data_IF_952547427524
#
_entry.id   IF_952547427524
#
_cell.length_a   1.000
_cell.length_b   1.000
_cell.length_c   1.000
_cell.angle_alpha   90.00
_cell.angle_beta   90.00
_cell.angle_gamma   90.00
#
_symmetry.space_group_name_H-M   'P 1'
#
loop_
_entity.id
_entity.type
_entity.pdbx_description
1 polymer ?
2 non-polymer ?
#
# COMPACT_ATOMS: atom_id res chain seq x y z
N UNK A 1 33.78 11.11 -25.50
CA UNK A 1 35.03 11.78 -25.06
C UNK A 1 35.66 11.26 -23.77
N UNK A 2 34.86 10.92 -22.76
CA UNK A 2 35.45 10.50 -21.50
C UNK A 2 34.67 9.56 -20.58
N UNK A 3 34.91 8.25 -20.68
CA UNK A 3 34.22 7.26 -19.85
C UNK A 3 34.62 7.32 -18.37
N UNK A 4 33.81 6.72 -17.51
CA UNK A 4 34.06 6.71 -16.06
C UNK A 4 33.39 5.55 -15.33
N UNK A 5 33.99 5.14 -14.22
CA UNK A 5 33.42 4.06 -13.43
C UNK A 5 32.40 4.67 -12.46
N UNK A 6 31.41 3.87 -12.08
CA UNK A 6 30.42 4.35 -11.14
C UNK A 6 30.72 3.64 -9.84
N UNK A 7 30.36 4.25 -8.72
CA UNK A 7 30.62 3.64 -7.43
C UNK A 7 29.76 2.39 -7.25
N UNK A 8 30.41 1.26 -7.04
CA UNK A 8 29.73 0.00 -6.84
C UNK A 8 29.93 -0.55 -5.43
N UNK A 9 28.89 -0.56 -4.61
CA UNK A 9 29.02 -1.09 -3.26
C UNK A 9 28.38 -2.46 -3.20
N UNK A 10 29.03 -3.41 -2.52
CA UNK A 10 28.46 -4.75 -2.41
C UNK A 10 27.18 -4.67 -1.54
N UNK A 11 26.13 -5.39 -1.93
CA UNK A 11 24.86 -5.36 -1.20
C UNK A 11 24.87 -6.19 0.08
N UNK A 12 25.27 -7.46 -0.05
CA UNK A 12 25.33 -8.35 1.11
C UNK A 12 25.78 -7.63 2.37
N UNK A 13 26.90 -6.86 2.29
CA UNK A 13 27.38 -6.13 3.48
C UNK A 13 26.40 -5.07 3.95
N UNK A 14 25.89 -4.30 3.00
CA UNK A 14 24.95 -3.22 3.28
C UNK A 14 23.66 -3.64 3.98
N UNK A 15 23.24 -4.88 3.79
CA UNK A 15 22.01 -5.33 4.41
C UNK A 15 22.29 -6.04 5.72
N UNK A 16 23.51 -6.56 5.88
CA UNK A 16 23.87 -7.27 7.09
C UNK A 16 23.75 -6.42 8.35
N UNK A 17 24.36 -5.24 8.35
CA UNK A 17 24.28 -4.41 9.53
C UNK A 17 22.91 -3.74 9.66
N UNK A 18 22.07 -3.93 8.66
CA UNK A 18 20.72 -3.37 8.66
C UNK A 18 19.78 -4.41 9.27
N UNK A 19 20.09 -5.69 9.01
CA UNK A 19 19.33 -6.82 9.53
C UNK A 19 19.52 -6.81 11.03
N UNK A 20 20.78 -6.77 11.45
CA UNK A 20 21.13 -6.74 12.86
C UNK A 20 20.28 -5.71 13.56
N UNK A 21 20.26 -4.50 13.02
CA UNK A 21 19.50 -3.42 13.61
C UNK A 21 18.02 -3.76 13.74
N UNK A 22 17.41 -4.30 12.68
CA UNK A 22 15.98 -4.66 12.77
C UNK A 22 15.82 -5.74 13.84
N UNK A 23 16.67 -6.75 13.81
CA UNK A 23 16.61 -7.80 14.81
C UNK A 23 16.39 -7.20 16.21
N UNK A 24 17.17 -6.18 16.55
CA UNK A 24 17.06 -5.55 17.87
C UNK A 24 15.75 -4.81 18.07
N UNK A 25 15.30 -4.12 17.03
CA UNK A 25 14.04 -3.39 17.10
C UNK A 25 12.81 -4.30 17.26
N UNK A 26 12.91 -5.56 16.84
CA UNK A 26 11.77 -6.46 16.92
C UNK A 26 12.01 -7.80 17.59
N UNK A 27 12.97 -7.89 18.49
CA UNK A 27 13.22 -9.14 19.16
C UNK A 27 12.00 -9.54 20.00
N UNK A 28 11.30 -8.53 20.51
CA UNK A 28 10.11 -8.74 21.32
C UNK A 28 9.10 -9.51 20.49
N UNK A 29 8.95 -9.11 19.24
CA UNK A 29 8.02 -9.76 18.34
C UNK A 29 8.49 -11.19 17.99
N UNK A 30 9.80 -11.40 17.90
CA UNK A 30 10.31 -12.73 17.58
C UNK A 30 10.66 -12.97 16.12
N UNK A 31 10.78 -11.89 15.36
CA UNK A 31 11.09 -11.94 13.95
C UNK A 31 12.43 -12.59 13.57
N UNK A 32 12.38 -13.59 12.69
CA UNK A 32 13.57 -14.30 12.20
C UNK A 32 13.89 -13.78 10.80
N UNK A 33 15.10 -13.29 10.58
CA UNK A 33 15.44 -12.75 9.28
C UNK A 33 16.57 -13.47 8.61
N UNK A 34 16.37 -13.90 7.38
CA UNK A 34 17.43 -14.58 6.66
C UNK A 34 17.63 -13.89 5.32
N UNK A 35 18.86 -13.99 4.83
CA UNK A 35 19.23 -13.40 3.58
C UNK A 35 20.10 -14.45 2.91
N UNK A 36 20.01 -14.54 1.59
CA UNK A 36 20.82 -15.46 0.80
C UNK A 36 21.33 -14.67 -0.41
N UNK A 37 22.35 -13.85 -0.20
CA UNK A 37 22.88 -13.06 -1.30
C UNK A 37 24.35 -13.28 -1.50
N UNK A 38 24.73 -13.64 -2.73
CA UNK A 38 26.13 -13.88 -3.08
C UNK A 38 26.94 -12.60 -2.94
N UNK A 39 28.24 -12.73 -2.64
CA UNK A 39 29.14 -11.60 -2.47
C UNK A 39 29.43 -10.78 -3.72
N UNK A 40 29.07 -11.31 -4.89
CA UNK A 40 29.30 -10.60 -6.14
C UNK A 40 28.24 -9.56 -6.47
N UNK A 41 27.05 -9.72 -5.89
CA UNK A 41 25.95 -8.79 -6.16
C UNK A 41 26.19 -7.41 -5.57
N UNK A 42 25.98 -6.39 -6.38
CA UNK A 42 26.22 -5.03 -5.93
C UNK A 42 25.24 -4.01 -6.44
N UNK A 43 25.39 -2.80 -5.91
CA UNK A 43 24.54 -1.67 -6.26
C UNK A 43 25.38 -0.53 -6.80
N UNK A 44 24.79 0.23 -7.73
CA UNK A 44 25.48 1.35 -8.35
C UNK A 44 24.72 2.61 -7.99
N UNK A 45 25.44 3.63 -7.51
CA UNK A 45 24.77 4.86 -7.14
C UNK A 45 25.00 5.20 -5.69
N UNK A 46 24.25 6.16 -5.16
CA UNK A 46 24.43 6.58 -3.77
C UNK A 46 24.08 5.54 -2.71
N UNK A 47 25.12 4.90 -2.18
CA UNK A 47 24.98 3.89 -1.15
C UNK A 47 23.94 4.24 -0.08
N UNK A 48 23.71 5.52 0.13
CA UNK A 48 22.73 5.91 1.14
C UNK A 48 21.32 5.72 0.66
N UNK A 49 21.11 5.88 -0.65
CA UNK A 49 19.79 5.68 -1.22
C UNK A 49 19.42 4.22 -1.05
N UNK A 50 20.38 3.35 -1.33
CA UNK A 50 20.14 1.93 -1.20
C UNK A 50 19.66 1.64 0.21
N UNK A 51 20.52 1.89 1.19
CA UNK A 51 20.17 1.66 2.59
C UNK A 51 18.89 2.33 3.08
N UNK A 52 18.52 3.46 2.51
CA UNK A 52 17.29 4.14 2.93
C UNK A 52 16.06 3.44 2.35
N UNK A 53 16.19 2.96 1.12
CA UNK A 53 15.11 2.24 0.46
C UNK A 53 14.96 0.89 1.14
N UNK A 54 16.07 0.16 1.23
CA UNK A 54 16.08 -1.15 1.84
C UNK A 54 15.81 -1.13 3.34
N UNK A 55 15.80 0.05 3.93
CA UNK A 55 15.54 0.15 5.35
C UNK A 55 14.04 0.24 5.47
N UNK A 56 13.46 1.04 4.57
CA UNK A 56 12.03 1.27 4.51
C UNK A 56 11.27 -0.06 4.22
N UNK A 57 11.77 -0.80 3.23
CA UNK A 57 11.16 -2.05 2.85
C UNK A 57 11.36 -3.13 3.90
N UNK A 58 12.58 -3.26 4.40
CA UNK A 58 12.86 -4.26 5.41
C UNK A 58 12.12 -3.98 6.71
N UNK A 59 11.95 -2.70 7.06
CA UNK A 59 11.24 -2.35 8.26
C UNK A 59 9.79 -2.80 8.11
N UNK A 60 9.16 -2.36 7.03
CA UNK A 60 7.78 -2.70 6.73
C UNK A 60 7.57 -4.22 6.68
N UNK A 61 8.56 -4.96 6.18
CA UNK A 61 8.45 -6.40 6.12
C UNK A 61 8.31 -6.97 7.52
N UNK A 62 9.21 -6.56 8.40
CA UNK A 62 9.20 -7.03 9.78
C UNK A 62 7.88 -6.75 10.50
N UNK A 63 7.24 -5.63 10.17
CA UNK A 63 5.97 -5.27 10.78
C UNK A 63 4.83 -6.20 10.40
N UNK A 64 4.62 -6.40 9.10
CA UNK A 64 3.54 -7.24 8.62
C UNK A 64 3.77 -8.74 8.71
N UNK A 65 5.01 -9.14 8.93
CA UNK A 65 5.30 -10.56 9.03
C UNK A 65 4.77 -11.17 10.32
N UNK A 66 4.81 -12.48 10.41
CA UNK A 66 4.38 -13.15 11.61
C UNK A 66 5.65 -13.35 12.40
N UNK A 67 6.62 -14.03 11.79
CA UNK A 67 7.89 -14.26 12.43
C UNK A 67 8.99 -14.51 11.40
N UNK A 68 8.64 -14.56 10.11
CA UNK A 68 9.67 -14.79 9.09
C UNK A 68 9.81 -13.77 7.98
N UNK A 69 11.06 -13.46 7.63
CA UNK A 69 11.39 -12.53 6.56
C UNK A 69 12.54 -13.14 5.77
N UNK A 70 12.35 -13.27 4.46
CA UNK A 70 13.37 -13.84 3.57
C UNK A 70 13.87 -12.79 2.59
N UNK A 71 15.19 -12.69 2.45
CA UNK A 71 15.78 -11.70 1.56
C UNK A 71 16.69 -12.37 0.57
N UNK A 72 16.61 -11.95 -0.69
CA UNK A 72 17.44 -12.49 -1.76
C UNK A 72 17.51 -11.47 -2.89
N UNK A 73 18.45 -11.63 -3.81
CA UNK A 73 18.59 -10.67 -4.89
C UNK A 73 19.13 -11.29 -6.16
N UNK A 74 18.83 -10.64 -7.28
CA UNK A 74 19.32 -11.08 -8.59
C UNK A 74 19.75 -9.82 -9.36
N UNK A 75 20.81 -10.00 -10.16
CA UNK A 75 21.39 -8.92 -10.96
C UNK A 75 21.27 -9.20 -12.46
N UNK A 76 20.86 -8.21 -13.23
CA UNK A 76 20.78 -8.41 -14.68
C UNK A 76 21.92 -7.65 -15.33
N UNK A 77 21.67 -6.40 -15.71
CA UNK A 77 22.69 -5.60 -16.35
C UNK A 77 22.53 -4.15 -16.01
N UNK A 78 21.35 -3.62 -16.26
CA UNK A 78 21.08 -2.23 -15.94
C UNK A 78 20.06 -2.21 -14.81
N UNK A 79 19.80 -3.39 -14.27
CA UNK A 79 18.83 -3.53 -13.19
C UNK A 79 19.27 -4.38 -12.02
N UNK A 80 18.93 -3.93 -10.81
CA UNK A 80 19.27 -4.68 -9.62
C UNK A 80 17.95 -5.13 -9.02
N UNK A 81 17.84 -6.42 -8.73
CA UNK A 81 16.62 -6.97 -8.15
C UNK A 81 16.76 -7.43 -6.69
N UNK A 82 15.95 -6.84 -5.81
CA UNK A 82 15.96 -7.24 -4.42
C UNK A 82 14.59 -7.80 -4.02
N UNK A 83 14.59 -9.02 -3.52
CA UNK A 83 13.37 -9.68 -3.11
C UNK A 83 13.25 -9.82 -1.59
N UNK A 84 12.16 -9.30 -1.05
CA UNK A 84 11.91 -9.38 0.38
C UNK A 84 10.55 -10.04 0.62
N UNK A 85 10.52 -11.29 1.09
CA UNK A 85 9.24 -11.92 1.34
C UNK A 85 9.01 -12.29 2.80
N UNK A 86 7.75 -12.22 3.22
CA UNK A 86 7.39 -12.52 4.59
C UNK A 86 6.22 -13.49 4.69
N UNK A 87 6.08 -14.07 5.88
CA UNK A 87 5.03 -15.05 6.15
C UNK A 87 3.85 -14.40 6.88
N UNK A 88 3.79 -13.08 6.91
CA UNK A 88 2.67 -12.50 7.62
C UNK A 88 1.46 -12.50 6.70
N UNK A 89 0.27 -12.15 7.20
CA UNK A 89 -0.84 -12.16 6.25
C UNK A 89 -0.38 -11.34 5.04
N UNK A 90 -0.89 -11.62 3.85
CA UNK A 90 -0.42 -10.93 2.66
C UNK A 90 -1.10 -9.76 1.97
N UNK A 91 -0.73 -9.59 0.71
CA UNK A 91 -1.23 -8.52 -0.14
C UNK A 91 -2.12 -9.07 -1.25
N UNK A 92 -3.43 -8.85 -1.15
CA UNK A 92 -4.36 -9.35 -2.19
C UNK A 92 -4.74 -8.25 -3.18
N UNK A 115 2.22 5.19 0.18
CA UNK A 115 1.91 4.93 1.59
C UNK A 115 2.92 4.00 2.24
N UNK A 116 3.58 4.48 3.29
CA UNK A 116 4.58 3.64 3.93
C UNK A 116 5.77 3.55 3.03
N UNK A 117 5.70 2.68 2.03
CA UNK A 117 6.80 2.54 1.09
C UNK A 117 6.94 3.75 0.15
N UNK A 118 6.22 4.82 0.45
CA UNK A 118 6.30 6.01 -0.39
C UNK A 118 7.76 6.46 -0.53
N UNK A 119 8.47 6.51 0.59
CA UNK A 119 9.86 6.90 0.56
C UNK A 119 10.62 5.99 -0.40
N UNK A 120 10.52 4.69 -0.14
CA UNK A 120 11.20 3.71 -0.97
C UNK A 120 10.79 3.87 -2.43
N UNK A 121 9.55 4.31 -2.65
CA UNK A 121 9.04 4.49 -4.00
C UNK A 121 9.68 5.72 -4.62
N UNK A 122 9.83 6.78 -3.82
CA UNK A 122 10.43 8.02 -4.30
C UNK A 122 11.90 7.87 -4.66
N UNK A 123 12.65 7.11 -3.87
CA UNK A 123 14.05 6.93 -4.16
C UNK A 123 14.28 6.00 -5.34
N UNK A 124 13.49 4.94 -5.44
CA UNK A 124 13.68 4.01 -6.56
C UNK A 124 13.28 4.70 -7.85
N UNK A 125 12.43 5.73 -7.77
CA UNK A 125 12.01 6.44 -8.96
C UNK A 125 13.23 7.06 -9.64
N UNK A 126 14.03 7.77 -8.86
CA UNK A 126 15.24 8.41 -9.39
C UNK A 126 16.17 7.42 -10.09
N UNK A 127 16.07 6.15 -9.74
CA UNK A 127 16.93 5.16 -10.38
C UNK A 127 16.27 4.47 -11.56
N UNK A 128 15.15 5.01 -12.04
CA UNK A 128 14.45 4.40 -13.17
C UNK A 128 13.97 2.99 -12.81
N UNK A 129 13.52 2.82 -11.57
CA UNK A 129 13.06 1.53 -11.11
C UNK A 129 11.68 1.59 -10.49
N UNK A 130 11.19 0.46 -10.01
CA UNK A 130 9.87 0.45 -9.41
C UNK A 130 9.79 -0.60 -8.33
N UNK A 131 8.78 -0.46 -7.49
CA UNK A 131 8.55 -1.42 -6.41
C UNK A 131 7.31 -2.24 -6.76
N UNK A 132 7.43 -3.55 -6.63
CA UNK A 132 6.31 -4.40 -6.98
C UNK A 132 5.90 -5.37 -5.88
N UNK A 133 4.59 -5.43 -5.67
CA UNK A 133 3.99 -6.29 -4.67
C UNK A 133 3.40 -7.52 -5.37
N UNK A 134 3.40 -8.64 -4.66
CA UNK A 134 2.85 -9.88 -5.19
C UNK A 134 2.77 -10.88 -4.05
N UNK A 135 2.30 -12.08 -4.36
CA UNK A 135 2.15 -13.11 -3.33
C UNK A 135 3.40 -13.93 -3.08
N UNK A 136 3.64 -14.30 -1.84
CA UNK A 136 4.80 -15.11 -1.50
C UNK A 136 4.45 -16.53 -1.05
N UNK A 137 5.40 -17.44 -1.20
CA UNK A 137 5.23 -18.82 -0.80
C UNK A 137 5.07 -18.90 0.71
N UNK A 138 5.90 -18.14 1.44
CA UNK A 138 5.85 -18.14 2.90
C UNK A 138 4.44 -17.93 3.41
N UNK A 139 3.70 -17.03 2.77
CA UNK A 139 2.34 -16.79 3.17
C UNK A 139 1.87 -15.35 3.00
N UNK A 140 2.81 -14.43 2.89
CA UNK A 140 2.43 -13.05 2.75
C UNK A 140 2.90 -12.35 1.49
N UNK A 141 3.31 -11.09 1.68
CA UNK A 141 3.79 -10.26 0.58
C UNK A 141 5.16 -10.65 0.09
N UNK A 142 5.35 -10.48 -1.22
CA UNK A 142 6.60 -10.78 -1.86
C UNK A 142 6.95 -9.47 -2.54
N UNK A 143 7.62 -8.58 -1.81
CA UNK A 143 8.01 -7.28 -2.34
C UNK A 143 9.29 -7.37 -3.14
N UNK A 144 9.26 -6.91 -4.38
CA UNK A 144 10.44 -6.91 -5.23
C UNK A 144 10.83 -5.45 -5.46
N UNK A 145 12.07 -5.12 -5.13
CA UNK A 145 12.54 -3.77 -5.37
C UNK A 145 13.47 -3.83 -6.58
N UNK A 146 13.16 -3.05 -7.60
CA UNK A 146 14.01 -3.05 -8.80
C UNK A 146 14.68 -1.69 -9.00
N UNK A 147 16.00 -1.68 -9.00
CA UNK A 147 16.73 -0.44 -9.22
C UNK A 147 17.21 -0.46 -10.65
N UNK A 148 17.14 0.70 -11.32
CA UNK A 148 17.59 0.80 -12.69
C UNK A 148 18.95 1.48 -12.74
N UNK A 149 19.28 2.04 -13.90
CA UNK A 149 20.55 2.74 -14.13
C UNK A 149 21.71 2.06 -13.43
N UNK A 150 21.91 0.78 -13.74
CA UNK A 150 22.97 0.01 -13.12
C UNK A 150 24.12 -0.40 -14.02
N UNK A 151 24.29 0.30 -15.14
CA UNK A 151 25.43 -0.01 -15.98
C UNK A 151 26.58 0.55 -15.15
N UNK A 152 27.71 -0.15 -15.09
CA UNK A 152 28.83 0.36 -14.30
C UNK A 152 29.75 1.42 -14.94
N UNK A 153 29.28 2.10 -15.99
CA UNK A 153 30.08 3.14 -16.66
C UNK A 153 29.23 4.38 -16.93
N UNK A 154 29.85 5.53 -17.20
CA UNK A 154 29.08 6.75 -17.40
C UNK A 154 29.55 7.68 -18.51
N UNK A 155 29.04 8.91 -18.44
CA UNK A 155 29.33 10.01 -19.38
C UNK A 155 29.41 9.61 -20.84
N UNK B 7 -4.01 -23.29 33.14
CA UNK B 7 -3.88 -21.83 32.86
C UNK B 7 -3.65 -21.58 31.37
N UNK B 8 -4.73 -21.35 30.63
CA UNK B 8 -4.69 -21.09 29.20
C UNK B 8 -5.97 -20.40 28.80
N UNK B 9 -6.18 -19.20 29.31
CA UNK B 9 -7.40 -18.45 29.04
C UNK B 9 -7.68 -18.29 27.55
N UNK B 10 -8.85 -18.77 27.07
CA UNK B 10 -9.18 -18.62 25.65
C UNK B 10 -9.42 -17.14 25.40
N UNK B 11 -8.99 -16.66 24.24
CA UNK B 11 -9.12 -15.24 23.94
C UNK B 11 -10.47 -14.69 23.54
N UNK B 12 -11.06 -15.26 22.49
CA UNK B 12 -12.35 -14.78 21.98
C UNK B 12 -13.34 -14.39 23.06
N UNK B 13 -13.59 -15.27 24.03
CA UNK B 13 -14.54 -14.95 25.09
C UNK B 13 -14.27 -13.59 25.73
N UNK B 14 -13.04 -13.39 26.20
CA UNK B 14 -12.64 -12.15 26.83
C UNK B 14 -12.86 -10.93 25.94
N UNK B 15 -12.58 -11.07 24.65
CA UNK B 15 -12.77 -9.95 23.74
C UNK B 15 -14.24 -9.57 23.63
N UNK B 16 -15.12 -10.58 23.71
CA UNK B 16 -16.57 -10.40 23.63
C UNK B 16 -17.10 -9.35 24.59
N UNK B 17 -16.69 -9.48 25.85
CA UNK B 17 -17.13 -8.56 26.89
C UNK B 17 -16.67 -7.12 26.63
N UNK B 18 -15.50 -6.98 26.00
CA UNK B 18 -14.96 -5.66 25.68
C UNK B 18 -15.69 -5.09 24.49
N UNK B 19 -15.81 -5.91 23.45
CA UNK B 19 -16.49 -5.51 22.23
C UNK B 19 -17.91 -5.13 22.62
N UNK B 20 -18.49 -5.96 23.47
CA UNK B 20 -19.83 -5.76 23.96
C UNK B 20 -19.97 -4.33 24.48
N UNK B 21 -19.27 -4.05 25.57
CA UNK B 21 -19.30 -2.73 26.19
C UNK B 21 -19.04 -1.62 25.18
N UNK B 22 -17.91 -1.72 24.47
CA UNK B 22 -17.55 -0.72 23.48
C UNK B 22 -18.67 -0.41 22.47
N UNK B 23 -19.49 -1.40 22.13
CA UNK B 23 -20.60 -1.14 21.19
C UNK B 23 -21.56 -0.13 21.82
N UNK B 24 -21.77 -0.27 23.12
CA UNK B 24 -22.65 0.64 23.86
C UNK B 24 -22.06 2.06 23.92
N UNK B 25 -20.79 2.17 24.28
CA UNK B 25 -20.11 3.47 24.40
C UNK B 25 -20.09 4.25 23.08
N UNK B 26 -19.80 3.57 21.98
CA UNK B 26 -19.73 4.24 20.69
C UNK B 26 -20.87 3.90 19.73
N UNK B 27 -22.02 3.60 20.31
CA UNK B 27 -23.24 3.27 19.57
C UNK B 27 -23.68 4.44 18.70
N UNK B 28 -23.62 5.64 19.25
CA UNK B 28 -24.01 6.87 18.56
C UNK B 28 -23.13 7.14 17.33
N UNK B 29 -21.82 7.00 17.52
CA UNK B 29 -20.86 7.22 16.44
C UNK B 29 -21.12 6.19 15.33
N UNK B 30 -21.74 5.08 15.71
CA UNK B 30 -22.07 4.03 14.76
C UNK B 30 -20.87 3.17 14.40
N UNK B 31 -20.15 2.71 15.41
CA UNK B 31 -19.00 1.87 15.14
C UNK B 31 -19.41 0.42 15.13
N UNK B 32 -18.76 -0.35 14.27
CA UNK B 32 -19.04 -1.76 14.18
C UNK B 32 -17.75 -2.53 14.37
N UNK B 33 -17.65 -3.20 15.52
CA UNK B 33 -16.46 -3.99 15.82
C UNK B 33 -16.81 -5.40 15.41
N UNK B 34 -15.85 -6.08 14.85
CA UNK B 34 -16.06 -7.42 14.42
C UNK B 34 -14.78 -8.18 14.61
N UNK B 35 -14.91 -9.43 15.01
CA UNK B 35 -13.71 -10.21 15.15
C UNK B 35 -14.02 -11.65 14.78
N UNK B 36 -12.94 -12.33 14.51
CA UNK B 36 -12.94 -13.71 14.18
C UNK B 36 -11.56 -14.19 14.64
N UNK B 37 -11.60 -15.11 15.55
CA UNK B 37 -10.43 -15.62 16.17
C UNK B 37 -10.78 -16.99 16.62
N UNK B 38 -10.21 -17.99 15.97
CA UNK B 38 -10.52 -19.37 16.34
C UNK B 38 -10.60 -19.53 17.85
N UNK B 39 -11.48 -20.41 18.32
CA UNK B 39 -11.63 -20.64 19.77
C UNK B 39 -10.39 -21.28 20.39
N UNK B 40 -9.47 -21.76 19.55
CA UNK B 40 -8.25 -22.41 20.03
C UNK B 40 -7.18 -21.41 20.50
N UNK B 41 -7.35 -20.15 20.12
CA UNK B 41 -6.41 -19.10 20.50
C UNK B 41 -6.45 -18.83 22.01
N UNK B 42 -5.36 -19.15 22.68
CA UNK B 42 -5.30 -18.95 24.13
C UNK B 42 -4.13 -18.06 24.56
N UNK B 43 -4.36 -17.32 25.62
CA UNK B 43 -3.35 -16.44 26.19
C UNK B 43 -2.91 -17.06 27.50
N UNK B 44 -1.64 -16.89 27.86
CA UNK B 44 -1.13 -17.43 29.11
C UNK B 44 -0.64 -16.33 30.02
N UNK B 45 -1.16 -16.27 31.24
CA UNK B 45 -0.74 -15.24 32.17
C UNK B 45 -1.90 -14.63 32.92
N UNK B 46 -1.62 -13.59 33.70
CA UNK B 46 -2.67 -12.92 34.47
C UNK B 46 -3.76 -12.41 33.56
N UNK B 47 -4.87 -13.15 33.52
CA UNK B 47 -6.00 -12.81 32.67
C UNK B 47 -6.40 -11.34 32.69
N UNK B 48 -6.31 -10.66 33.81
CA UNK B 48 -6.69 -9.26 33.80
C UNK B 48 -5.70 -8.41 33.02
N UNK B 49 -4.45 -8.87 32.93
CA UNK B 49 -3.43 -8.12 32.20
C UNK B 49 -3.86 -8.02 30.74
N UNK B 50 -4.40 -9.13 30.26
CA UNK B 50 -4.88 -9.22 28.89
C UNK B 50 -5.99 -8.20 28.71
N UNK B 51 -7.05 -8.34 29.50
CA UNK B 51 -8.19 -7.43 29.37
C UNK B 51 -7.85 -5.96 29.54
N UNK B 52 -6.82 -5.64 30.31
CA UNK B 52 -6.50 -4.23 30.49
C UNK B 52 -5.78 -3.74 29.24
N UNK B 53 -4.86 -4.55 28.73
CA UNK B 53 -4.14 -4.20 27.52
C UNK B 53 -5.11 -3.99 26.35
N UNK B 54 -5.84 -5.03 25.97
CA UNK B 54 -6.82 -4.99 24.87
C UNK B 54 -7.87 -3.92 25.02
N UNK B 55 -8.49 -3.85 26.18
CA UNK B 55 -9.52 -2.84 26.38
C UNK B 55 -8.99 -1.48 25.97
N UNK B 56 -7.71 -1.27 26.25
CA UNK B 56 -7.00 -0.03 25.96
C UNK B 56 -6.85 0.16 24.43
N UNK B 57 -6.20 -0.80 23.77
CA UNK B 57 -6.03 -0.77 22.32
C UNK B 57 -7.40 -0.64 21.62
N UNK B 58 -8.38 -1.46 22.01
CA UNK B 58 -9.68 -1.37 21.38
C UNK B 58 -10.37 -0.03 21.65
N UNK B 59 -10.27 0.49 22.86
CA UNK B 59 -10.90 1.78 23.09
C UNK B 59 -10.22 2.78 22.14
N UNK B 60 -8.92 2.62 21.97
CA UNK B 60 -8.22 3.53 21.09
C UNK B 60 -8.64 3.36 19.63
N UNK B 61 -8.69 2.12 19.16
CA UNK B 61 -9.11 1.87 17.77
C UNK B 61 -10.49 2.49 17.57
N UNK B 62 -11.40 2.24 18.52
CA UNK B 62 -12.74 2.78 18.43
C UNK B 62 -12.78 4.29 18.30
N UNK B 63 -11.82 4.98 18.91
CA UNK B 63 -11.80 6.45 18.85
C UNK B 63 -11.32 7.05 17.55
N UNK B 64 -10.37 6.39 16.89
CA UNK B 64 -9.83 6.92 15.65
C UNK B 64 -10.52 6.34 14.43
N UNK B 65 -11.14 5.18 14.60
CA UNK B 65 -11.82 4.53 13.50
C UNK B 65 -12.85 5.48 12.94
N UNK B 66 -13.29 5.22 11.72
CA UNK B 66 -14.31 6.06 11.12
C UNK B 66 -15.63 5.36 11.42
N UNK B 67 -15.64 4.04 11.28
CA UNK B 67 -16.84 3.28 11.58
C UNK B 67 -16.56 1.79 11.59
N UNK B 68 -15.31 1.41 11.33
CA UNK B 68 -14.99 0.01 11.31
C UNK B 68 -13.70 -0.35 12.04
N UNK B 69 -13.82 -1.30 12.95
CA UNK B 69 -12.71 -1.83 13.74
C UNK B 69 -12.81 -3.35 13.54
N UNK B 70 -11.69 -3.97 13.16
CA UNK B 70 -11.66 -5.39 12.91
C UNK B 70 -10.57 -6.03 13.76
N UNK B 71 -10.89 -7.15 14.40
CA UNK B 71 -9.93 -7.82 15.26
C UNK B 71 -9.62 -9.24 14.77
N UNK B 72 -8.35 -9.62 14.85
CA UNK B 72 -7.91 -10.96 14.42
C UNK B 72 -6.73 -11.38 15.30
N UNK B 73 -6.23 -12.60 15.13
CA UNK B 73 -5.11 -13.05 15.95
C UNK B 73 -4.44 -14.31 15.44
N UNK B 74 -3.23 -14.58 15.94
CA UNK B 74 -2.45 -15.75 15.57
C UNK B 74 -1.50 -16.06 16.72
N UNK B 75 -0.89 -17.23 16.70
CA UNK B 75 0.02 -17.62 17.76
C UNK B 75 1.32 -18.22 17.24
N UNK B 76 2.44 -17.84 17.85
CA UNK B 76 3.74 -18.40 17.46
C UNK B 76 4.08 -19.31 18.62
N UNK B 77 5.31 -19.81 18.66
CA UNK B 77 5.75 -20.71 19.73
C UNK B 77 5.82 -20.01 21.09
N UNK B 78 6.42 -18.83 21.16
CA UNK B 78 6.48 -18.13 22.44
C UNK B 78 5.63 -16.86 22.47
N UNK B 79 4.90 -16.59 21.38
CA UNK B 79 4.10 -15.37 21.34
C UNK B 79 2.65 -15.51 20.93
N UNK B 80 1.87 -14.49 21.32
CA UNK B 80 0.46 -14.37 20.97
C UNK B 80 0.34 -13.00 20.30
N UNK B 81 0.00 -13.00 19.03
CA UNK B 81 -0.16 -11.75 18.31
C UNK B 81 -1.63 -11.44 18.22
N UNK B 82 -1.98 -10.17 18.36
CA UNK B 82 -3.37 -9.74 18.32
C UNK B 82 -3.42 -8.49 17.44
N UNK B 83 -4.28 -8.51 16.43
CA UNK B 83 -4.39 -7.40 15.51
C UNK B 83 -5.67 -6.59 15.64
N UNK B 84 -5.55 -5.27 15.56
CA UNK B 84 -6.68 -4.36 15.68
C UNK B 84 -6.53 -3.38 14.53
N UNK B 85 -7.44 -3.42 13.57
CA UNK B 85 -7.32 -2.52 12.43
C UNK B 85 -8.54 -1.66 12.31
N UNK B 86 -8.34 -0.43 11.80
CA UNK B 86 -9.45 0.48 11.63
C UNK B 86 -9.31 1.31 10.36
N UNK B 87 -10.28 2.18 10.13
CA UNK B 87 -10.31 3.02 8.95
C UNK B 87 -10.34 4.51 9.29
N UNK B 88 -9.45 4.95 10.17
CA UNK B 88 -9.43 6.36 10.50
C UNK B 88 -8.46 7.03 9.55
N UNK B 89 -7.80 8.13 9.97
CA UNK B 89 -6.85 8.79 9.09
C UNK B 89 -5.64 7.88 8.77
N UNK B 90 -4.97 7.38 9.80
CA UNK B 90 -3.83 6.50 9.58
C UNK B 90 -2.52 7.03 10.12
N UNK B 91 -1.58 6.12 10.34
CA UNK B 91 -0.26 6.44 10.87
C UNK B 91 0.50 7.53 10.12
N UNK B 92 1.30 8.34 10.84
CA UNK B 92 2.09 9.43 10.25
C UNK B 92 3.47 9.01 9.77
N UNK B 93 3.90 7.81 10.17
CA UNK B 93 5.21 7.29 9.78
C UNK B 93 6.33 8.04 10.49
N UNK B 116 -3.60 7.77 24.92
CA UNK B 116 -2.42 7.07 24.43
C UNK B 116 -2.49 5.60 24.79
N UNK B 117 -1.43 4.87 24.43
CA UNK B 117 -1.34 3.44 24.69
C UNK B 117 -0.32 3.13 25.77
N UNK B 118 0.05 4.16 26.52
CA UNK B 118 1.01 4.06 27.61
C UNK B 118 0.85 2.80 28.45
N UNK B 119 -0.34 2.60 29.01
CA UNK B 119 -0.61 1.44 29.84
C UNK B 119 -0.38 0.14 29.10
N UNK B 120 -1.08 -0.05 28.00
CA UNK B 120 -0.91 -1.29 27.25
C UNK B 120 0.58 -1.54 27.03
N UNK B 121 1.33 -0.48 26.72
CA UNK B 121 2.76 -0.62 26.48
C UNK B 121 3.50 -1.13 27.70
N UNK B 122 3.18 -0.60 28.86
CA UNK B 122 3.86 -1.08 30.05
C UNK B 122 3.62 -2.57 30.27
N UNK B 123 2.36 -2.99 30.31
CA UNK B 123 2.05 -4.40 30.56
C UNK B 123 2.58 -5.31 29.47
N UNK B 124 2.47 -4.90 28.22
CA UNK B 124 2.98 -5.77 27.17
C UNK B 124 4.50 -5.90 27.35
N UNK B 125 5.15 -4.76 27.56
CA UNK B 125 6.60 -4.73 27.77
C UNK B 125 6.98 -5.75 28.84
N UNK B 126 6.22 -5.76 29.93
CA UNK B 126 6.46 -6.69 31.04
C UNK B 126 6.38 -8.14 30.62
N UNK B 127 5.56 -8.44 29.61
CA UNK B 127 5.45 -9.81 29.14
C UNK B 127 6.48 -10.09 28.06
N UNK B 128 7.53 -9.29 28.02
CA UNK B 128 8.58 -9.49 27.02
C UNK B 128 8.00 -9.31 25.63
N UNK B 129 6.96 -8.48 25.53
CA UNK B 129 6.34 -8.24 24.25
C UNK B 129 6.37 -6.76 23.94
N UNK B 130 5.76 -6.36 22.83
CA UNK B 130 5.74 -4.96 22.42
C UNK B 130 4.47 -4.67 21.62
N UNK B 131 4.26 -3.40 21.26
CA UNK B 131 3.12 -3.03 20.45
C UNK B 131 3.60 -2.27 19.21
N UNK B 132 3.32 -2.85 18.04
CA UNK B 132 3.74 -2.29 16.76
C UNK B 132 2.60 -1.62 16.00
N UNK B 133 2.86 -0.44 15.44
CA UNK B 133 1.87 0.29 14.65
C UNK B 133 2.29 0.17 13.20
N UNK B 134 1.34 0.35 12.27
CA UNK B 134 1.62 0.25 10.84
C UNK B 134 0.28 0.52 10.15
N UNK B 135 0.27 0.55 8.82
CA UNK B 135 -0.97 0.82 8.07
C UNK B 135 -1.80 -0.41 7.69
N UNK B 136 -3.11 -0.22 7.58
CA UNK B 136 -3.99 -1.35 7.23
C UNK B 136 -4.83 -1.09 6.00
N UNK B 137 -5.21 -2.15 5.31
CA UNK B 137 -6.02 -2.03 4.11
C UNK B 137 -7.31 -1.26 4.41
N UNK B 138 -7.72 -1.25 5.68
CA UNK B 138 -8.93 -0.52 6.05
C UNK B 138 -8.72 0.99 5.99
N UNK B 139 -7.49 1.41 5.67
CA UNK B 139 -7.20 2.83 5.57
C UNK B 139 -6.60 3.48 6.80
N UNK B 140 -6.97 2.98 7.97
CA UNK B 140 -6.45 3.52 9.20
C UNK B 140 -5.22 2.77 9.68
N UNK B 141 -5.12 2.58 10.99
CA UNK B 141 -3.97 1.92 11.57
C UNK B 141 -4.14 0.44 11.84
N UNK B 142 -3.02 -0.27 11.77
CA UNK B 142 -2.99 -1.69 12.02
C UNK B 142 -2.11 -1.84 13.27
N UNK B 143 -2.72 -1.97 14.44
CA UNK B 143 -1.94 -2.13 15.65
C UNK B 143 -1.73 -3.60 15.86
N UNK B 144 -0.52 -4.00 16.20
CA UNK B 144 -0.24 -5.38 16.45
C UNK B 144 0.28 -5.45 17.88
N UNK B 145 -0.46 -6.17 18.74
CA UNK B 145 -0.07 -6.32 20.12
C UNK B 145 0.62 -7.67 20.17
N UNK B 146 1.79 -7.75 20.79
CA UNK B 146 2.48 -9.03 20.86
C UNK B 146 2.77 -9.37 22.31
N UNK B 147 2.58 -10.63 22.70
CA UNK B 147 2.83 -11.06 24.07
C UNK B 147 3.92 -12.12 24.08
N UNK B 148 4.80 -12.03 25.07
CA UNK B 148 5.87 -12.99 25.20
C UNK B 148 5.60 -13.94 26.35
N UNK B 149 6.61 -14.72 26.72
CA UNK B 149 6.50 -15.69 27.80
C UNK B 149 5.16 -16.40 27.75
N UNK B 150 5.08 -17.48 27.00
CA UNK B 150 3.83 -18.20 26.91
C UNK B 150 3.93 -19.64 27.43
N UNK B 151 4.91 -19.89 28.31
CA UNK B 151 5.12 -21.20 28.94
C UNK B 151 5.69 -21.03 30.34
N UNK C 7 9.52 15.09 -16.29
CA UNK C 7 9.42 13.76 -16.95
C UNK C 7 8.05 13.63 -17.64
N UNK C 8 7.97 14.15 -18.86
CA UNK C 8 6.74 14.14 -19.65
C UNK C 8 6.37 12.83 -20.33
N UNK C 9 5.08 12.69 -20.64
CA UNK C 9 4.51 11.53 -21.33
C UNK C 9 3.39 12.03 -22.23
N UNK C 10 3.42 11.72 -23.53
CA UNK C 10 2.33 12.20 -24.39
C UNK C 10 1.04 11.47 -23.96
N UNK C 11 -0.06 12.22 -23.88
CA UNK C 11 -1.33 11.63 -23.44
C UNK C 11 -1.91 10.58 -24.37
N UNK C 12 -2.12 10.94 -25.63
CA UNK C 12 -2.70 10.03 -26.61
C UNK C 12 -2.13 8.62 -26.57
N UNK C 13 -0.85 8.45 -26.96
CA UNK C 13 -0.31 7.09 -26.92
C UNK C 13 -0.65 6.28 -25.68
N UNK C 14 -0.93 6.97 -24.58
CA UNK C 14 -1.29 6.32 -23.32
C UNK C 14 -2.71 5.73 -23.37
N UNK C 15 -3.66 6.51 -23.88
CA UNK C 15 -5.04 6.08 -23.96
C UNK C 15 -5.33 5.13 -25.13
N UNK C 16 -4.64 5.32 -26.24
CA UNK C 16 -4.81 4.47 -27.43
C UNK C 16 -5.00 3.00 -27.13
N UNK C 17 -4.39 2.53 -26.05
CA UNK C 17 -4.50 1.13 -25.67
C UNK C 17 -5.77 0.78 -24.91
N UNK C 18 -6.26 1.71 -24.09
CA UNK C 18 -7.49 1.46 -23.35
C UNK C 18 -8.65 1.46 -24.31
N UNK C 19 -8.66 2.45 -25.20
CA UNK C 19 -9.72 2.59 -26.18
C UNK C 19 -9.83 1.32 -27.02
N UNK C 20 -8.69 0.73 -27.36
CA UNK C 20 -8.69 -0.48 -28.16
C UNK C 20 -9.22 -1.66 -27.36
N UNK C 21 -9.15 -1.59 -26.03
CA UNK C 21 -9.67 -2.70 -25.23
C UNK C 21 -11.16 -2.53 -25.00
N UNK C 22 -11.57 -1.32 -24.66
CA UNK C 22 -12.97 -1.03 -24.42
C UNK C 22 -13.82 -1.28 -25.67
N UNK C 23 -13.27 -0.97 -26.84
CA UNK C 23 -14.03 -1.21 -28.07
C UNK C 23 -14.43 -2.67 -28.21
N UNK C 24 -13.59 -3.58 -27.74
CA UNK C 24 -13.90 -5.00 -27.83
C UNK C 24 -14.87 -5.41 -26.74
N UNK C 25 -14.58 -5.01 -25.50
CA UNK C 25 -15.44 -5.32 -24.37
C UNK C 25 -16.89 -4.90 -24.60
N UNK C 26 -17.09 -3.80 -25.31
CA UNK C 26 -18.44 -3.33 -25.57
C UNK C 26 -18.80 -3.38 -27.06
N UNK C 27 -18.28 -4.37 -27.77
CA UNK C 27 -18.60 -4.49 -29.18
C UNK C 27 -20.07 -4.84 -29.33
N UNK C 28 -20.50 -5.87 -28.60
CA UNK C 28 -21.91 -6.31 -28.63
C UNK C 28 -22.83 -5.10 -28.52
N UNK C 29 -22.58 -4.27 -27.51
CA UNK C 29 -23.40 -3.08 -27.29
C UNK C 29 -23.29 -2.13 -28.47
N UNK C 30 -22.07 -1.97 -28.99
CA UNK C 30 -21.87 -1.10 -30.14
C UNK C 30 -21.33 0.30 -29.91
N UNK C 31 -20.71 0.53 -28.77
CA UNK C 31 -20.16 1.85 -28.46
C UNK C 31 -18.99 2.22 -29.38
N UNK C 32 -19.02 3.46 -29.88
CA UNK C 32 -17.97 3.98 -30.76
C UNK C 32 -17.18 5.02 -29.97
N UNK C 33 -15.99 4.63 -29.50
CA UNK C 33 -15.15 5.52 -28.73
C UNK C 33 -14.17 6.27 -29.64
N UNK C 34 -14.25 7.60 -29.65
CA UNK C 34 -13.35 8.39 -30.48
C UNK C 34 -12.53 9.42 -29.71
N UNK C 35 -11.22 9.34 -29.84
CA UNK C 35 -10.31 10.26 -29.18
C UNK C 35 -9.76 11.28 -30.17
N UNK C 36 -9.86 12.56 -29.83
CA UNK C 36 -9.34 13.63 -30.67
C UNK C 36 -8.50 14.63 -29.86
N UNK C 37 -7.26 14.27 -29.54
CA UNK C 37 -6.39 15.15 -28.78
C UNK C 37 -5.00 15.32 -29.38
N UNK C 38 -4.47 16.53 -29.33
CA UNK C 38 -3.15 16.84 -29.87
C UNK C 38 -2.03 16.19 -29.06
N UNK C 39 -0.99 15.68 -29.74
CA UNK C 39 0.14 15.02 -29.07
C UNK C 39 0.91 15.96 -28.16
N UNK C 40 0.93 17.24 -28.53
CA UNK C 40 1.62 18.25 -27.73
C UNK C 40 1.10 18.15 -26.29
N UNK C 41 -0.02 17.44 -26.11
CA UNK C 41 -0.60 17.28 -24.79
C UNK C 41 0.08 16.10 -24.11
N UNK C 42 0.56 16.34 -22.89
CA UNK C 42 1.25 15.30 -22.13
C UNK C 42 0.95 15.35 -20.63
N UNK C 43 1.40 14.34 -19.91
CA UNK C 43 1.16 14.25 -18.48
C UNK C 43 2.44 14.10 -17.71
N UNK C 44 2.49 14.73 -16.56
CA UNK C 44 3.67 14.67 -15.70
C UNK C 44 3.26 13.89 -14.46
N UNK C 45 3.80 12.68 -14.31
CA UNK C 45 3.45 11.87 -13.15
C UNK C 45 3.65 10.39 -13.40
N UNK C 46 3.21 9.57 -12.45
CA UNK C 46 3.33 8.14 -12.61
C UNK C 46 2.37 7.71 -13.72
N UNK C 47 2.91 7.33 -14.87
CA UNK C 47 2.10 6.90 -16.00
C UNK C 47 0.98 5.96 -15.57
N UNK C 48 1.33 4.92 -14.83
CA UNK C 48 0.34 3.95 -14.39
C UNK C 48 -0.79 4.60 -13.61
N UNK C 49 -0.58 5.80 -13.11
CA UNK C 49 -1.63 6.48 -12.35
C UNK C 49 -2.57 7.16 -13.31
N UNK C 50 -2.02 7.59 -14.43
CA UNK C 50 -2.83 8.26 -15.43
C UNK C 50 -3.76 7.22 -16.06
N UNK C 51 -3.16 6.20 -16.67
CA UNK C 51 -3.94 5.14 -17.30
C UNK C 51 -5.00 4.60 -16.35
N UNK C 52 -4.65 4.40 -15.09
CA UNK C 52 -5.64 3.90 -14.15
C UNK C 52 -6.80 4.89 -14.02
N UNK C 53 -6.52 6.16 -13.71
CA UNK C 53 -7.61 7.12 -13.58
C UNK C 53 -8.50 7.21 -14.82
N UNK C 54 -7.90 7.27 -16.00
CA UNK C 54 -8.68 7.34 -17.21
C UNK C 54 -9.46 6.04 -17.37
N UNK C 55 -8.77 4.92 -17.23
CA UNK C 55 -9.42 3.63 -17.37
C UNK C 55 -10.78 3.60 -16.69
N UNK C 56 -10.78 3.88 -15.40
CA UNK C 56 -12.00 3.89 -14.63
C UNK C 56 -13.02 4.91 -15.17
N UNK C 57 -12.56 6.03 -15.70
CA UNK C 57 -13.45 7.05 -16.22
C UNK C 57 -14.02 6.75 -17.61
N UNK C 58 -13.26 6.05 -18.46
CA UNK C 58 -13.79 5.76 -19.77
C UNK C 58 -14.79 4.61 -19.64
N UNK C 59 -14.31 3.49 -19.10
CA UNK C 59 -15.15 2.33 -18.90
C UNK C 59 -16.50 2.73 -18.32
N UNK C 60 -16.49 3.72 -17.44
CA UNK C 60 -17.72 4.19 -16.84
C UNK C 60 -18.53 4.86 -17.95
N UNK C 61 -17.85 5.60 -18.81
CA UNK C 61 -18.52 6.27 -19.93
C UNK C 61 -19.18 5.22 -20.85
N UNK C 62 -18.45 4.15 -21.12
CA UNK C 62 -18.94 3.08 -21.96
C UNK C 62 -20.23 2.45 -21.44
N UNK C 63 -20.36 2.39 -20.13
CA UNK C 63 -21.54 1.80 -19.52
C UNK C 63 -22.78 2.67 -19.64
N UNK C 64 -22.64 3.96 -19.35
CA UNK C 64 -23.78 4.88 -19.39
C UNK C 64 -24.07 5.52 -20.74
N UNK C 65 -23.22 5.28 -21.73
CA UNK C 65 -23.52 5.87 -23.01
C UNK C 65 -24.48 4.96 -23.78
N UNK C 66 -25.01 5.51 -24.85
CA UNK C 66 -25.89 4.78 -25.72
C UNK C 66 -24.96 4.17 -26.77
N UNK C 67 -24.31 5.01 -27.56
CA UNK C 67 -23.40 4.53 -28.60
C UNK C 67 -22.09 5.29 -28.74
N UNK C 68 -22.11 6.60 -28.51
CA UNK C 68 -20.92 7.42 -28.68
C UNK C 68 -20.18 7.95 -27.47
N UNK C 69 -18.87 7.73 -27.46
CA UNK C 69 -17.99 8.24 -26.43
C UNK C 69 -16.84 8.98 -27.14
N UNK C 70 -16.79 10.30 -26.91
CA UNK C 70 -15.78 11.20 -27.48
C UNK C 70 -14.84 11.72 -26.39
N UNK C 71 -13.55 11.74 -26.68
CA UNK C 71 -12.52 12.18 -25.73
C UNK C 71 -11.72 13.38 -26.23
N UNK C 72 -11.35 14.29 -25.32
CA UNK C 72 -10.57 15.48 -25.68
C UNK C 72 -9.69 15.98 -24.51
N UNK C 73 -8.78 16.91 -24.79
CA UNK C 73 -7.89 17.44 -23.74
C UNK C 73 -7.34 18.87 -23.95
N UNK C 74 -6.92 19.49 -22.85
CA UNK C 74 -6.34 20.85 -22.83
C UNK C 74 -5.32 20.95 -21.70
N UNK C 75 -4.34 21.85 -21.84
CA UNK C 75 -3.30 22.03 -20.83
C UNK C 75 -3.21 23.45 -20.32
N UNK C 76 -2.69 23.55 -19.14
CA UNK C 76 -2.42 24.79 -18.53
C UNK C 76 -1.18 24.45 -17.66
N UNK C 77 -0.01 24.84 -18.09
CA UNK C 77 1.23 24.62 -17.33
C UNK C 77 1.00 23.80 -16.09
N UNK C 78 0.19 24.27 -15.16
CA UNK C 78 0.01 23.51 -13.94
C UNK C 78 -0.96 22.33 -14.10
N UNK C 79 -2.13 22.57 -14.70
CA UNK C 79 -3.20 21.55 -14.81
C UNK C 79 -3.43 20.89 -16.17
N UNK C 80 -3.77 19.61 -16.12
CA UNK C 80 -4.07 18.81 -17.31
C UNK C 80 -5.58 18.53 -17.27
N UNK C 81 -6.30 18.88 -18.34
CA UNK C 81 -7.74 18.67 -18.43
C UNK C 81 -8.12 17.59 -19.43
N UNK C 82 -8.77 16.53 -18.94
CA UNK C 82 -9.19 15.46 -19.82
C UNK C 82 -10.71 15.41 -19.88
N UNK C 83 -11.26 15.50 -21.09
CA UNK C 83 -12.70 15.47 -21.26
C UNK C 83 -13.27 14.22 -21.91
N UNK C 84 -14.09 13.51 -21.15
CA UNK C 84 -14.77 12.31 -21.64
C UNK C 84 -16.27 12.63 -21.70
N UNK C 85 -16.84 12.53 -22.90
CA UNK C 85 -18.27 12.82 -23.11
C UNK C 85 -19.01 11.63 -23.73
N UNK C 86 -20.31 11.52 -23.43
CA UNK C 86 -21.11 10.43 -23.98
C UNK C 86 -22.48 10.93 -24.38
N UNK C 87 -23.17 10.13 -25.18
CA UNK C 87 -24.49 10.48 -25.69
C UNK C 87 -25.63 9.85 -24.90
N UNK C 88 -25.32 8.94 -24.00
CA UNK C 88 -26.37 8.29 -23.23
C UNK C 88 -27.27 9.23 -22.47
N UNK C 89 -28.11 8.72 -21.54
CA UNK C 89 -29.00 9.56 -20.75
C UNK C 89 -28.24 10.78 -20.24
N UNK C 90 -27.71 10.74 -19.02
CA UNK C 90 -26.93 11.89 -18.56
C UNK C 90 -27.21 12.56 -17.22
N UNK C 91 -26.14 13.15 -16.66
CA UNK C 91 -26.15 13.86 -15.38
C UNK C 91 -27.48 14.51 -14.98
N UNK C 92 -27.82 14.48 -13.67
CA UNK C 92 -29.05 15.07 -13.14
C UNK C 92 -28.90 16.55 -12.76
N UNK C 116 -19.16 4.44 -9.92
CA UNK C 116 -17.82 3.92 -10.07
C UNK C 116 -16.82 4.89 -9.48
N UNK C 117 -16.06 5.57 -10.38
CA UNK C 117 -15.00 6.51 -10.01
C UNK C 117 -15.08 6.84 -8.56
N UNK C 118 -13.98 6.67 -7.94
CA UNK C 118 -13.77 6.94 -6.56
C UNK C 118 -12.29 6.71 -6.53
N UNK C 119 -11.95 5.58 -7.13
CA UNK C 119 -10.60 5.19 -7.34
C UNK C 119 -9.97 6.35 -8.09
N UNK C 120 -10.70 6.78 -9.11
CA UNK C 120 -10.28 7.90 -9.93
C UNK C 120 -10.32 9.15 -9.06
N UNK C 121 -11.41 9.33 -8.31
CA UNK C 121 -11.52 10.48 -7.42
C UNK C 121 -10.41 10.49 -6.37
N UNK C 122 -9.87 9.31 -6.09
CA UNK C 122 -8.79 9.18 -5.11
C UNK C 122 -7.48 9.62 -5.71
N UNK C 123 -7.03 8.88 -6.71
CA UNK C 123 -5.78 9.19 -7.39
C UNK C 123 -5.74 10.64 -7.86
N UNK C 124 -6.83 11.11 -8.44
CA UNK C 124 -6.88 12.49 -8.92
C UNK C 124 -6.50 13.45 -7.81
N UNK C 125 -7.01 13.20 -6.60
CA UNK C 125 -6.75 14.03 -5.44
C UNK C 125 -5.26 14.14 -5.08
N UNK C 126 -4.53 13.04 -5.24
CA UNK C 126 -3.10 13.02 -4.93
C UNK C 126 -2.28 13.94 -5.83
N UNK C 127 -2.85 14.36 -6.95
CA UNK C 127 -2.17 15.24 -7.88
C UNK C 127 -2.79 16.61 -7.77
N UNK C 128 -3.53 16.84 -6.69
CA UNK C 128 -4.20 18.13 -6.46
C UNK C 128 -5.14 18.47 -7.60
N UNK C 129 -5.91 17.46 -8.03
CA UNK C 129 -6.86 17.68 -9.11
C UNK C 129 -8.23 17.24 -8.65
N UNK C 130 -9.19 17.27 -9.55
CA UNK C 130 -10.55 16.86 -9.20
C UNK C 130 -11.31 16.42 -10.45
N UNK C 131 -12.39 15.67 -10.24
CA UNK C 131 -13.19 15.19 -11.35
C UNK C 131 -14.52 15.89 -11.31
N UNK C 132 -14.93 16.41 -12.46
CA UNK C 132 -16.16 17.15 -12.53
C UNK C 132 -17.17 16.62 -13.55
N UNK C 133 -18.45 16.82 -13.28
CA UNK C 133 -19.53 16.36 -14.14
C UNK C 133 -20.51 17.46 -14.52
N UNK C 134 -20.98 17.42 -15.76
CA UNK C 134 -21.94 18.40 -16.30
C UNK C 134 -22.59 17.79 -17.55
N UNK C 135 -23.37 18.58 -18.28
CA UNK C 135 -24.02 18.05 -19.47
C UNK C 135 -23.14 18.19 -20.72
N UNK C 136 -23.43 17.41 -21.75
CA UNK C 136 -22.65 17.50 -22.97
C UNK C 136 -23.61 17.61 -24.15
N UNK C 137 -23.11 18.08 -25.29
CA UNK C 137 -23.96 18.20 -26.45
C UNK C 137 -24.42 16.83 -26.93
N UNK C 138 -23.59 15.81 -26.71
CA UNK C 138 -23.99 14.47 -27.13
C UNK C 138 -25.30 14.10 -26.46
N UNK C 139 -25.60 14.78 -25.36
CA UNK C 139 -26.83 14.49 -24.64
C UNK C 139 -26.53 13.78 -23.34
N UNK C 140 -25.38 13.10 -23.30
CA UNK C 140 -25.02 12.37 -22.09
C UNK C 140 -24.37 13.27 -21.05
N UNK C 141 -23.36 12.71 -20.39
CA UNK C 141 -22.62 13.43 -19.35
C UNK C 141 -21.25 13.87 -19.85
N UNK C 142 -20.75 14.95 -19.28
CA UNK C 142 -19.46 15.47 -19.64
C UNK C 142 -18.56 15.35 -18.43
N UNK C 143 -17.66 14.38 -18.42
CA UNK C 143 -16.76 14.23 -17.28
C UNK C 143 -15.42 14.93 -17.54
N UNK C 144 -15.09 15.88 -16.67
CA UNK C 144 -13.83 16.63 -16.78
C UNK C 144 -12.86 16.12 -15.73
N UNK C 145 -11.76 15.52 -16.17
CA UNK C 145 -10.77 15.04 -15.23
C UNK C 145 -9.59 16.01 -15.19
N UNK C 146 -9.39 16.69 -14.07
CA UNK C 146 -8.29 17.64 -13.91
C UNK C 146 -7.11 17.09 -13.09
N UNK C 147 -5.90 17.12 -13.66
CA UNK C 147 -4.70 16.67 -12.96
C UNK C 147 -3.85 17.89 -12.61
N UNK C 148 -3.53 18.06 -11.32
CA UNK C 148 -2.70 19.17 -10.88
C UNK C 148 -1.23 18.81 -10.78
N UNK C 149 -0.44 19.67 -10.14
CA UNK C 149 1.00 19.43 -9.97
C UNK C 149 1.63 19.03 -11.29
N UNK C 150 1.25 19.73 -12.36
CA UNK C 150 1.79 19.39 -13.65
C UNK C 150 3.07 20.14 -13.95
N UNK C 151 3.97 20.11 -12.98
CA UNK C 151 5.28 20.73 -13.06
C UNK C 151 5.81 21.02 -11.67
#
# INVERSE_FOLDING_TARGET
SVLLSRELHPVAPLLDNLISALNKVYQRKGVNISMDISPEISFVGEQNDFVEVMGNVLDNACKYCLEFVEISARQTDDHLHIFVEDDGPGIPHSKRSLVFDRGQRADTLRPGQGVGLAVAREITEQYAGQIIASDSLLGGARMEVVFGRQHPTQKEE
SVLLSRELHPVAPLLDNLISALNKVYQRKGVNISMDISPEISFVGEQNDFVEVMGNVLDNACKYCLEFVEISARQTDDHLHIFVEDDGPGIPHSKRSLVFDRGQRADTLRPGQGVGLAVAREITEQYAGQIIASDSLLGGARMEVVFGRQHPTQKEE
SVLLSRELHPVAPLLDNLISALNKVYQRKGVNISMDISPEISFVGEQNDFVEVMGNVLDNACKYCLEFVEISARQTDDHLHIFVEDDGPGIPHSKRSLVFDRGQRADTLRPGQGVGLAVAREITEQYAGQIIASDSLLGGARMEVVFGRQHPTQKEE
#
